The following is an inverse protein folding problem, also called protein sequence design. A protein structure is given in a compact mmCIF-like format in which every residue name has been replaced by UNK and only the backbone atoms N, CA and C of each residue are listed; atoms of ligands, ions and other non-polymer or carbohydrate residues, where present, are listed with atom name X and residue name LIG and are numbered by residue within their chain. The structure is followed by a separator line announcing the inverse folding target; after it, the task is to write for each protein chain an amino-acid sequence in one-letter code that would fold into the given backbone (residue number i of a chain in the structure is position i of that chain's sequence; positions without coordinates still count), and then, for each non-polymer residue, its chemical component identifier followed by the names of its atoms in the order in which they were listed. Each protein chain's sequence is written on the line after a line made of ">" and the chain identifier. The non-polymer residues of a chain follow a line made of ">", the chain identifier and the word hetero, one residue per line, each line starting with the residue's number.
data_IF_459843312207
#
_entry.id   IF_459843312207
#
_cell.length_a   1.000
_cell.length_b   1.000
_cell.length_c   1.000
_cell.angle_alpha   90.00
_cell.angle_beta   90.00
_cell.angle_gamma   90.00
#
_symmetry.space_group_name_H-M   'P 1'
#
loop_
_entity.id
_entity.type
_entity.pdbx_description
1 polymer ?
#
# COMPACT_ATOMS: atom_id res chain seq x y z
N UNK A 1 3.18 -9.39 19.49
CA UNK A 1 2.61 -10.33 18.47
C UNK A 1 4.42 -10.70 17.93
N UNK A 2 4.58 -12.26 17.98
CA UNK A 2 5.47 -12.39 17.40
C UNK A 2 5.46 -12.30 15.76
N UNK A 3 6.09 -11.35 14.97
CA UNK A 3 5.98 -10.58 13.74
C UNK A 3 7.31 -11.09 13.25
N UNK A 4 7.78 -12.13 11.90
CA UNK A 4 8.87 -12.73 11.49
C UNK A 4 8.71 -11.69 10.07
N UNK A 5 10.18 -11.62 9.42
CA UNK A 5 10.66 -10.56 8.57
C UNK A 5 10.78 -12.04 7.59
N UNK A 6 9.82 -12.41 6.49
CA UNK A 6 9.79 -12.71 5.58
C UNK A 6 10.56 -12.33 4.65
N UNK A 7 11.28 -13.16 4.24
CA UNK A 7 13.00 -12.71 3.00
C UNK A 7 12.76 -13.94 1.61
N UNK A 8 11.64 -15.06 2.06
CA UNK A 8 12.25 -16.29 1.43
C UNK A 8 10.38 -17.05 0.39
N UNK A 9 9.45 -16.33 0.70
CA UNK A 9 8.61 -16.78 0.10
C UNK A 9 7.76 -16.26 -0.84
N UNK A 10 8.01 -14.95 -0.68
CA UNK A 10 7.06 -13.95 -1.68
C UNK A 10 8.22 -13.15 -1.95
N UNK A 11 7.90 -12.15 -3.49
CA UNK A 11 8.43 -11.70 -4.67
C UNK A 11 9.72 -10.64 -4.28
N UNK A 12 9.10 -10.09 -2.67
CA UNK A 12 9.78 -9.15 -1.71
C UNK A 12 10.06 -9.42 -0.71
N UNK A 13 10.67 -9.28 0.74
CA UNK A 13 10.94 -8.96 2.32
C UNK A 13 9.40 -8.45 2.56
N UNK A 14 8.79 -8.89 3.53
CA UNK A 14 7.43 -8.45 4.44
C UNK A 14 7.38 -8.93 5.75
N UNK A 15 7.04 -8.10 6.74
CA UNK A 15 6.58 -8.87 7.84
C UNK A 15 5.45 -9.66 7.88
N UNK A 16 5.65 -11.17 8.28
CA UNK A 16 4.48 -11.99 8.65
C UNK A 16 4.01 -12.05 10.08
N UNK A 17 2.67 -12.76 10.14
CA UNK A 17 2.38 -13.16 11.82
C UNK A 17 2.09 -14.67 11.72
N UNK A 18 2.52 -15.13 13.05
CA UNK A 18 2.16 -16.43 12.93
C UNK A 18 0.51 -16.77 12.80
N UNK A 19 0.40 -18.17 12.79
CA UNK A 19 -0.92 -18.95 12.01
C UNK A 19 -2.06 -18.74 13.38
N UNK A 20 -1.47 -18.83 14.49
CA UNK A 20 -2.37 -18.89 15.35
C UNK A 20 -2.44 -17.26 15.97
N UNK A 21 -2.06 -16.15 15.79
CA UNK A 21 -2.32 -14.39 15.79
C UNK A 21 -3.27 -14.52 14.68
N UNK A 22 -3.10 -14.79 13.82
CA UNK A 22 -4.11 -14.60 12.47
C UNK A 22 -5.24 -15.20 12.87
N UNK A 23 -5.34 -16.53 13.54
CA UNK A 23 -6.58 -17.28 13.43
C UNK A 23 -7.68 -16.73 14.57
N UNK A 24 -6.75 -15.92 15.96
CA UNK A 24 -7.01 -15.55 16.77
C UNK A 24 -8.45 -14.46 16.46
N UNK A 25 -7.37 -13.58 15.68
CA UNK A 25 -8.17 -11.90 15.35
C UNK A 25 -8.74 -12.33 14.27
N UNK A 26 -8.91 -13.42 13.23
CA UNK A 26 -10.32 -13.67 12.44
C UNK A 26 -11.21 -14.16 12.76
N UNK A 27 -11.05 -14.97 14.29
CA UNK A 27 -12.02 -15.23 15.28
C UNK A 27 -13.30 -13.86 15.75
N UNK A 28 -12.56 -13.04 16.23
CA UNK A 28 -12.42 -11.79 17.38
C UNK A 28 -13.33 -10.93 15.80
N UNK A 29 -12.65 -10.75 14.70
CA UNK A 29 -13.20 -9.77 14.29
C UNK A 29 -13.72 -9.94 12.72
N UNK A 30 -13.66 -11.08 12.59
CA UNK A 30 -14.29 -11.81 11.29
C UNK A 30 -13.25 -11.65 10.28
N UNK A 31 -13.91 -11.89 8.53
CA UNK A 31 -12.76 -11.71 7.36
C UNK A 31 -13.37 -11.01 6.65
N UNK A 32 -13.05 -9.74 5.96
CA UNK A 32 -13.68 -9.05 5.20
C UNK A 32 -13.03 -8.62 4.21
N UNK A 33 -12.58 -8.87 2.49
CA UNK A 33 -12.46 -9.01 1.34
C UNK A 33 -13.00 -7.75 0.38
N UNK A 34 -12.77 -6.42 0.23
CA UNK A 34 -13.22 -5.56 -0.24
C UNK A 34 -13.33 -5.56 -1.82
N UNK A 35 -14.33 -5.40 -2.79
CA UNK A 35 -14.13 -5.42 -4.18
C UNK A 35 -14.87 -3.80 -4.14
N UNK A 36 -13.93 -3.59 -5.68
CA UNK A 36 -14.56 -2.24 -6.18
C UNK A 36 -13.95 -2.00 -7.57
N UNK A 37 -14.61 -1.07 -8.34
CA UNK A 37 -14.21 -0.97 -10.01
C UNK A 37 -12.39 -0.26 -10.49
N UNK A 38 -11.95 -0.05 -11.09
CA UNK A 38 -10.81 0.44 -11.22
C UNK A 38 -11.20 2.37 -10.76
N UNK A 39 -10.24 2.91 -10.07
CA UNK A 39 -10.79 4.44 -9.29
C UNK A 39 -11.76 4.50 -8.10
N UNK A 40 -11.83 3.35 -7.37
CA UNK A 40 -12.16 3.11 -6.05
C UNK A 40 -11.20 3.21 -4.91
N UNK A 41 -11.46 4.05 -3.81
CA UNK A 41 -10.35 3.95 -2.73
C UNK A 41 -10.40 2.84 -1.75
N UNK A 42 -9.70 2.61 -0.97
CA UNK A 42 -9.86 1.56 0.17
C UNK A 42 -8.93 2.16 1.03
N UNK A 43 -9.48 2.79 2.37
CA UNK A 43 -8.51 3.43 3.29
C UNK A 43 -8.93 2.32 4.85
N UNK A 44 -7.35 1.86 5.16
CA UNK A 44 -7.44 1.31 6.48
C UNK A 44 -6.54 1.46 6.92
N UNK A 45 -6.34 1.04 8.49
CA UNK A 45 -5.16 1.98 9.28
C UNK A 45 -4.10 1.06 8.96
N UNK A 46 -3.03 1.92 9.59
CA UNK A 46 -1.85 0.88 9.16
C UNK A 46 -1.23 -0.17 10.28
N UNK A 47 -2.22 -0.43 11.05
CA UNK A 47 -1.76 -1.60 11.87
C UNK A 47 -3.17 -2.80 11.42
N UNK A 48 -3.69 -2.33 10.63
CA UNK A 48 -4.72 -3.53 10.11
C UNK A 48 -4.49 -4.90 9.47
N UNK A 49 -4.11 -5.78 10.36
CA UNK A 49 -4.21 -7.36 9.44
C UNK A 49 -4.29 -7.20 8.25
N UNK A 50 -3.59 -7.77 7.35
CA UNK A 50 -4.37 -7.30 6.07
C UNK A 50 -2.93 -8.38 5.35
N UNK A 51 -3.99 -9.35 4.15
CA UNK A 51 -3.22 -10.04 3.48
C UNK A 51 -3.89 -10.24 1.81
N UNK A 52 -3.39 -11.05 0.93
CA UNK A 52 -4.29 -11.50 -0.11
C UNK A 52 -3.70 -12.64 -0.43
N UNK A 53 -4.34 -13.81 -1.14
CA UNK A 53 -3.92 -14.87 -2.17
C UNK A 53 -3.30 -14.63 -2.96
N UNK A 54 -2.20 -15.40 -3.87
CA UNK A 54 -2.10 -15.51 -5.08
C UNK A 54 -3.12 -15.12 -6.09
N UNK A 55 -3.01 -14.77 -7.38
CA UNK A 55 -3.80 -14.57 -8.28
C UNK A 55 -3.65 -15.62 -9.68
N UNK A 56 -4.20 -16.39 -9.41
CA UNK A 56 -4.26 -17.36 -10.56
C UNK A 56 -4.84 -17.11 -11.78
N UNK A 57 -6.02 -16.10 -11.79
CA UNK A 57 -6.87 -15.64 -12.70
C UNK A 57 -5.70 -15.13 -13.93
N UNK A 58 -6.12 -15.23 -15.42
CA UNK A 58 -5.93 -14.22 -16.36
C UNK A 58 -6.50 -12.55 -16.24
N UNK A 59 -7.09 -12.25 -15.45
CA UNK A 59 -7.44 -10.53 -14.57
C UNK A 59 -6.29 -9.92 -13.91
N UNK A 60 -5.70 -9.17 -14.17
CA UNK A 60 -4.33 -8.32 -13.35
C UNK A 60 -5.26 -7.76 -12.14
N UNK A 61 -4.47 -7.88 -11.56
CA UNK A 61 -5.31 -7.20 -10.06
C UNK A 61 -3.79 -5.96 -9.85
N UNK A 62 -3.70 -4.72 -10.44
CA UNK A 62 -3.16 -4.04 -10.40
C UNK A 62 -3.46 -2.69 -9.09
N UNK A 63 -2.54 -2.34 -8.11
CA UNK A 63 -3.25 -2.03 -6.90
C UNK A 63 -1.79 -0.81 -6.82
N UNK A 64 -1.93 0.57 -6.02
CA UNK A 64 -1.29 1.71 -5.59
C UNK A 64 -1.43 1.87 -4.34
N UNK A 65 -0.35 1.49 -3.41
CA UNK A 65 -0.46 1.79 -2.30
C UNK A 65 0.14 3.37 -2.16
N UNK A 66 -0.34 3.73 -1.04
CA UNK A 66 -0.25 5.18 -0.10
C UNK A 66 -0.52 4.87 1.00
N UNK A 67 1.22 4.84 1.66
CA UNK A 67 1.24 5.32 3.17
C UNK A 67 1.50 6.51 3.48
N UNK A 68 0.51 6.98 4.23
CA UNK A 68 0.61 8.60 4.46
C UNK A 68 1.05 8.50 6.03
N UNK A 69 1.65 9.25 6.58
CA UNK A 69 1.94 9.75 7.89
C UNK A 69 1.74 11.11 7.99
N UNK A 70 1.23 11.80 9.59
CA UNK A 70 1.73 12.72 10.10
C UNK A 70 3.11 13.00 10.46
N UNK A 71 2.74 14.45 9.57
CA UNK A 71 4.73 14.97 10.02
C UNK A 71 4.72 15.26 11.09
N UNK A 72 3.80 14.92 12.49
CA UNK A 72 4.59 14.91 14.02
C UNK A 72 5.19 13.45 14.35
N UNK A 73 4.74 12.79 13.16
CA UNK A 73 5.77 11.20 13.54
C UNK A 73 6.48 10.61 12.82
N UNK A 74 7.15 11.70 12.09
CA UNK A 74 8.47 11.28 11.35
C UNK A 74 9.46 10.39 11.95
N UNK A 75 10.34 9.53 11.19
CA UNK A 75 11.10 8.65 11.73
C UNK A 75 12.47 9.45 12.03
N UNK A 76 12.62 9.24 13.21
CA UNK A 76 13.81 10.01 13.93
C UNK A 76 15.65 8.99 13.56
N UNK A 77 15.31 8.13 13.33
CA UNK A 77 16.19 7.03 13.15
C UNK A 77 16.02 6.53 11.94
N UNK A 78 16.13 6.44 10.73
CA UNK A 78 16.05 5.77 9.54
C UNK A 78 17.02 4.93 9.11
N UNK A 79 17.03 3.45 8.97
CA UNK A 79 17.48 2.50 8.51
C UNK A 79 17.62 1.44 8.01
N UNK A 80 16.22 2.21 6.39
CA UNK A 80 16.33 1.61 5.39
C UNK A 80 16.29 2.89 4.23
N UNK A 81 16.80 2.47 3.02
CA UNK A 81 16.87 3.10 1.85
C UNK A 81 15.86 3.91 1.73
N UNK A 82 15.68 5.28 1.04
CA UNK A 82 14.66 6.42 1.18
C UNK A 82 13.91 5.89 0.53
N UNK A 83 14.31 5.10 -0.69
CA UNK A 83 12.56 5.16 -1.69
C UNK A 83 11.54 3.51 -0.76
N UNK A 84 11.87 3.26 0.26
CA UNK A 84 11.65 2.35 0.92
C UNK A 84 10.82 2.90 2.50
N UNK A 85 11.29 4.06 3.14
CA UNK A 85 11.04 4.67 3.73
C UNK A 85 12.02 6.27 4.11
N UNK A 86 10.68 7.47 3.38
CA UNK A 86 10.43 8.37 3.04
C UNK A 86 11.63 9.38 4.21
N UNK A 87 12.60 10.04 3.48
CA UNK A 87 12.95 11.04 4.61
C UNK A 87 12.93 13.13 4.61
N UNK A 88 12.09 12.94 3.46
CA UNK A 88 11.31 14.40 3.41
C UNK A 88 9.97 14.25 3.68
N UNK A 89 9.77 15.37 4.90
CA UNK A 89 9.18 15.45 5.70
C UNK A 89 7.77 16.50 5.31
N UNK A 90 8.15 16.94 4.45
CA UNK A 90 7.48 18.30 3.89
C UNK A 90 6.03 18.52 3.68
N UNK A 91 5.20 18.85 4.16
CA UNK A 91 3.45 18.53 4.06
C UNK A 91 3.32 18.57 2.88
N UNK A 92 2.50 17.66 2.38
CA UNK A 92 1.70 17.40 1.20
C UNK A 92 1.07 18.79 0.99
N UNK A 93 1.26 19.08 0.01
CA UNK A 93 0.43 19.92 -0.88
C UNK A 93 -1.36 19.87 -1.38
N UNK A 94 -1.96 20.05 -1.16
CA UNK A 94 -3.69 20.39 -1.85
C UNK A 94 -2.96 20.59 -3.26
N UNK A 95 -3.85 19.93 -4.31
CA UNK A 95 -3.57 20.61 -5.84
C UNK A 95 -5.05 20.71 -6.03
N UNK A 96 -5.17 21.51 -7.46
CA UNK A 96 -6.57 21.65 -7.90
C UNK A 96 -6.79 20.18 -8.24
N UNK A 97 -8.55 19.79 -7.91
CA UNK A 97 -9.71 18.84 -7.83
C UNK A 97 -9.09 17.50 -9.51
N UNK A 98 -8.83 18.49 -10.56
CA UNK A 98 -8.61 18.08 -11.89
C UNK A 98 -6.99 17.82 -12.11
N UNK A 99 -6.24 18.12 -11.05
CA UNK A 99 -4.69 17.47 -11.49
C UNK A 99 -3.85 16.11 -11.78
N UNK A 100 -4.79 15.44 -11.87
CA UNK A 100 -4.75 14.01 -11.96
C UNK A 100 -5.34 13.56 -13.26
N UNK A 101 -6.70 14.28 -13.53
CA UNK A 101 -6.90 14.09 -14.78
C UNK A 101 -5.83 15.02 -16.27
N UNK A 102 -5.74 16.64 -15.77
CA UNK A 102 -4.56 16.81 -16.32
C UNK A 102 -3.41 16.28 -17.00
N UNK A 103 -2.72 15.60 -15.78
CA UNK A 103 -1.77 14.51 -16.09
C UNK A 103 -1.72 13.95 -16.68
N UNK A 104 -2.79 12.86 -16.39
CA UNK A 104 -2.80 11.84 -17.25
C UNK A 104 -3.32 11.94 -18.97
N UNK A 105 -3.78 13.26 -19.26
CA UNK A 105 -3.80 13.59 -20.66
C UNK A 105 -2.67 14.19 -20.85
N UNK A 106 -1.41 14.94 -20.43
CA UNK A 106 -0.44 14.72 -20.48
C UNK A 106 0.76 13.72 -21.04
N UNK A 107 0.04 12.76 -20.11
CA UNK A 107 1.44 11.45 -20.06
C UNK A 107 0.87 11.02 -21.55
N UNK A 108 -0.03 10.83 -22.13
CA UNK A 108 -1.36 10.17 -23.06
C UNK A 108 -1.13 11.20 -24.53
N UNK A 109 -0.47 12.11 -24.60
CA UNK A 109 -0.21 12.93 -25.45
C UNK A 109 1.36 12.82 -25.65
N UNK A 110 2.39 12.84 -24.64
CA UNK A 110 3.79 12.46 -25.07
C UNK A 110 4.34 11.06 -25.39
N UNK A 111 3.63 9.83 -24.64
CA UNK A 111 3.44 9.12 -25.33
C UNK A 111 3.20 8.13 -26.99
N UNK A 112 1.96 9.09 -27.24
CA UNK A 112 1.54 9.32 -28.38
C UNK A 112 2.82 10.09 -29.81
N UNK A 113 3.69 10.78 -29.15
CA UNK A 113 4.49 11.33 -30.28
C UNK A 113 5.78 10.61 -29.88
N UNK A 114 5.83 10.12 -29.34
CA UNK A 114 7.19 8.97 -29.20
C UNK A 114 6.70 7.42 -30.45
#
# INVERSE_FOLDING_TARGET
>A
LAAEHDVTTTSYPLWTLDKETVTRLAQEGGIVAPTGKPGSVLMFHGNLVHGSAPNITPYPRRIVYLTLCAVSNYIRTPTRAEWIAHRDFTPIRPVADDALLKFARSYYKRAAAE
#
